data_IF_816893605805
#
_entry.id   IF_816893605805
#
_cell.length_a   1.000
_cell.length_b   1.000
_cell.length_c   1.000
_cell.angle_alpha   90.00
_cell.angle_beta   90.00
_cell.angle_gamma   90.00
#
_symmetry.space_group_name_H-M   'P 1'
#
loop_
_entity.id
_entity.type
_entity.pdbx_description
1 polymer ?
#
# COMPACT_ATOMS: atom_id res chain seq x y z
N UNK A 1 -3.34 -71.86 21.62
CA UNK A 1 -4.14 -70.55 21.82
C UNK A 1 -2.96 -69.77 21.98
N UNK A 2 -2.59 -68.80 20.91
CA UNK A 2 -1.50 -67.91 20.68
C UNK A 2 -2.14 -66.21 21.62
N UNK A 3 -1.22 -65.86 22.82
CA UNK A 3 -1.82 -64.81 22.95
C UNK A 3 -0.96 -63.74 22.59
N UNK A 4 -1.72 -62.91 22.07
CA UNK A 4 -1.24 -61.54 21.31
C UNK A 4 -0.36 -60.67 22.59
N UNK A 5 0.36 -60.69 22.36
CA UNK A 5 1.30 -59.28 23.46
C UNK A 5 0.71 -57.68 22.66
N UNK A 6 0.28 -56.77 23.43
CA UNK A 6 -0.58 -55.68 23.38
C UNK A 6 1.13 -54.47 23.72
N UNK A 7 1.82 -54.06 22.27
CA UNK A 7 3.19 -53.97 22.53
C UNK A 7 2.73 -51.57 22.85
N UNK A 8 2.57 -52.01 24.08
CA UNK A 8 2.34 -50.37 24.95
C UNK A 8 3.68 -49.64 24.51
N UNK A 9 2.96 -48.55 23.77
CA UNK A 9 4.75 -47.41 22.82
C UNK A 9 4.91 -46.64 24.50
N UNK A 10 6.15 -46.42 24.75
CA UNK A 10 6.59 -45.48 25.94
C UNK A 10 6.28 -44.35 25.62
N UNK A 11 5.65 -43.24 26.81
CA UNK A 11 5.55 -42.02 26.92
C UNK A 11 6.76 -41.51 25.78
N UNK A 12 7.61 -41.69 25.82
CA UNK A 12 8.68 -40.99 25.07
C UNK A 12 8.47 -41.40 23.78
N UNK A 13 8.06 -42.36 23.34
CA UNK A 13 7.55 -42.57 21.59
C UNK A 13 6.71 -41.60 21.20
N UNK A 14 5.67 -41.44 22.55
CA UNK A 14 4.68 -40.63 21.59
C UNK A 14 4.71 -39.14 21.68
N UNK A 15 5.62 -38.47 22.95
CA UNK A 15 6.04 -37.28 22.22
C UNK A 15 7.05 -36.78 21.27
N UNK A 16 8.30 -38.37 21.14
CA UNK A 16 9.26 -37.61 19.85
C UNK A 16 7.84 -37.78 18.53
N UNK A 17 7.23 -38.79 18.42
CA UNK A 17 5.67 -38.96 17.57
C UNK A 17 5.21 -37.07 17.17
N UNK A 18 4.49 -36.12 18.45
CA UNK A 18 4.18 -35.17 18.83
C UNK A 18 4.59 -34.31 17.74
N UNK A 19 6.15 -34.27 18.45
CA UNK A 19 6.93 -33.14 17.97
C UNK A 19 7.47 -33.21 16.32
N UNK A 20 7.53 -34.60 16.06
CA UNK A 20 7.64 -34.54 14.16
C UNK A 20 6.45 -34.06 13.72
N UNK A 21 5.20 -34.36 14.26
CA UNK A 21 4.07 -33.67 13.61
C UNK A 21 4.19 -32.57 13.37
N UNK A 22 4.42 -31.71 14.50
CA UNK A 22 4.65 -30.41 14.95
C UNK A 22 5.29 -29.63 14.39
N UNK A 23 6.47 -30.03 13.78
CA UNK A 23 7.36 -29.55 12.76
C UNK A 23 7.20 -29.90 11.56
N UNK A 24 6.10 -30.88 10.83
CA UNK A 24 5.82 -31.54 9.92
C UNK A 24 4.79 -30.38 9.75
N UNK A 25 3.87 -30.08 10.39
CA UNK A 25 3.10 -28.91 10.48
C UNK A 25 3.47 -27.30 10.58
N UNK A 26 4.42 -27.21 11.15
CA UNK A 26 5.56 -25.50 10.99
C UNK A 26 6.02 -25.51 9.50
N UNK A 27 6.49 -26.64 9.38
CA UNK A 27 7.23 -26.53 8.10
C UNK A 27 6.27 -26.39 6.55
N UNK A 28 5.21 -26.89 6.70
CA UNK A 28 3.94 -26.89 5.71
C UNK A 28 3.88 -25.76 5.43
N UNK A 29 2.86 -24.88 7.19
CA UNK A 29 2.67 -23.43 7.31
C UNK A 29 3.86 -22.78 6.56
N UNK A 30 5.24 -23.04 7.15
CA UNK A 30 6.25 -21.69 6.70
C UNK A 30 6.18 -22.09 4.99
N UNK A 31 6.56 -23.37 4.30
CA UNK A 31 6.53 -23.89 3.07
C UNK A 31 4.86 -22.91 2.09
N UNK A 32 3.56 -23.37 2.82
CA UNK A 32 2.76 -22.51 2.28
C UNK A 32 2.91 -21.10 2.44
N UNK A 33 2.93 -20.28 3.54
CA UNK A 33 3.35 -19.30 3.43
C UNK A 33 4.28 -18.29 2.70
N UNK A 34 5.43 -18.82 2.38
CA UNK A 34 6.79 -18.53 1.71
C UNK A 34 5.79 -19.28 -0.26
N UNK A 35 5.46 -20.01 -0.49
CA UNK A 35 4.63 -20.38 -1.77
C UNK A 35 3.66 -19.35 -2.07
N UNK A 36 2.88 -19.29 -1.18
CA UNK A 36 1.91 -17.81 -1.75
C UNK A 36 2.71 -16.49 -1.68
N UNK A 37 3.63 -16.05 -1.04
CA UNK A 37 4.57 -15.23 -1.29
C UNK A 37 5.05 -15.21 -2.75
N UNK A 38 5.47 -16.26 -3.28
CA UNK A 38 6.23 -16.68 -4.72
C UNK A 38 5.60 -16.82 -5.86
N UNK A 39 3.93 -17.02 -5.78
CA UNK A 39 3.14 -17.33 -7.31
C UNK A 39 2.44 -16.21 -6.62
N UNK A 40 2.74 -14.85 -6.33
CA UNK A 40 2.14 -13.51 -7.08
C UNK A 40 3.53 -12.55 -7.63
N UNK A 41 4.33 -13.54 -8.34
CA UNK A 41 5.30 -12.95 -9.81
C UNK A 41 3.51 -13.14 -10.92
N UNK A 42 2.68 -12.60 -10.97
CA UNK A 42 1.96 -12.60 -12.15
C UNK A 42 3.16 -11.32 -12.78
N UNK A 43 3.79 -11.66 -14.16
CA UNK A 43 4.48 -11.16 -14.98
C UNK A 43 3.26 -9.91 -15.29
N UNK A 44 3.57 -8.88 -15.19
CA UNK A 44 2.98 -7.27 -15.16
C UNK A 44 3.05 -7.03 -16.50
N UNK A 45 2.39 -8.17 -17.59
CA UNK A 45 2.46 -7.47 -18.93
C UNK A 45 1.42 -6.36 -18.98
N UNK A 46 2.01 -5.37 -19.23
CA UNK A 46 1.49 -4.17 -19.02
C UNK A 46 -0.17 -3.67 -18.66
N UNK A 47 0.79 -3.35 -17.11
CA UNK A 47 -0.18 -2.17 -16.79
C UNK A 47 -0.26 -1.02 -17.18
N UNK A 48 -1.06 -0.39 -17.80
CA UNK A 48 -1.75 0.76 -18.41
C UNK A 48 -1.35 1.90 -17.62
N UNK A 49 -0.21 2.73 -18.38
CA UNK A 49 0.60 3.91 -17.67
C UNK A 49 -0.19 4.94 -17.75
N UNK A 50 -0.28 5.64 -16.50
CA UNK A 50 -0.51 6.99 -16.06
C UNK A 50 0.86 7.77 -17.68
N UNK A 51 0.05 8.82 -18.03
CA UNK A 51 0.73 9.56 -19.64
C UNK A 51 1.29 10.38 -18.78
N UNK A 52 3.01 10.48 -19.44
CA UNK A 52 4.36 10.93 -18.66
C UNK A 52 4.02 12.85 -18.73
N UNK A 53 2.99 13.04 -19.48
CA UNK A 53 2.69 14.53 -19.61
C UNK A 53 2.13 14.80 -18.38
N UNK A 54 1.03 13.79 -17.79
CA UNK A 54 0.40 14.32 -16.68
C UNK A 54 0.74 13.98 -15.46
N UNK A 55 2.20 12.87 -16.05
CA UNK A 55 3.19 12.81 -14.59
C UNK A 55 3.94 14.53 -14.34
N UNK A 56 4.17 14.60 -15.56
CA UNK A 56 4.88 15.98 -15.65
C UNK A 56 4.27 17.54 -15.08
N UNK A 57 3.47 17.51 -15.64
CA UNK A 57 2.28 18.31 -15.18
C UNK A 57 1.99 18.56 -13.65
N UNK A 58 2.19 17.81 -13.11
CA UNK A 58 1.83 17.91 -11.07
C UNK A 58 2.89 18.49 -10.55
N UNK A 59 2.72 19.32 -9.61
CA UNK A 59 3.63 19.33 -8.88
C UNK A 59 2.23 19.80 -7.74
N UNK A 60 2.82 20.08 -6.20
CA UNK A 60 2.54 20.86 -5.11
C UNK A 60 2.71 22.42 -5.23
N UNK A 61 1.41 22.67 -4.71
CA UNK A 61 1.21 24.17 -4.65
C UNK A 61 1.97 25.10 -3.85
N UNK A 62 2.78 26.24 -4.60
CA UNK A 62 3.53 27.12 -3.81
C UNK A 62 3.00 27.01 -2.16
N UNK A 63 3.93 27.27 -1.00
CA UNK A 63 3.81 28.04 0.51
C UNK A 63 2.48 29.25 0.12
N UNK A 64 3.15 29.78 -0.13
CA UNK A 64 1.90 30.93 -0.52
C UNK A 64 0.56 31.14 -1.44
N UNK A 65 0.34 29.79 -2.13
CA UNK A 65 -0.51 29.29 -2.99
C UNK A 65 -1.17 27.98 -2.06
N UNK A 66 -0.89 27.66 -0.70
CA UNK A 66 -1.12 26.68 -0.50
C UNK A 66 -2.79 26.71 0.76
N UNK A 67 -3.67 26.28 -0.11
CA UNK A 67 -5.18 26.59 1.03
C UNK A 67 -5.61 24.98 1.53
N UNK A 68 -6.86 25.27 2.00
CA UNK A 68 -7.04 23.97 2.95
C UNK A 68 -8.07 23.55 1.39
N UNK A 69 -8.00 24.35 0.43
CA UNK A 69 -8.86 23.88 -0.63
C UNK A 69 -8.30 23.25 -1.58
N UNK A 70 -6.68 22.63 -1.51
CA UNK A 70 -6.25 22.57 -2.61
C UNK A 70 -6.15 20.69 -1.98
N UNK A 71 -7.07 20.35 -1.48
CA UNK A 71 -7.23 19.22 -1.17
C UNK A 71 -6.41 17.40 -1.98
N UNK A 72 -7.11 17.65 -3.34
CA UNK A 72 -6.61 17.22 -4.50
C UNK A 72 -7.08 17.59 -5.70
N UNK A 73 -6.84 17.09 -7.06
CA UNK A 73 -7.11 17.72 -7.92
C UNK A 73 -7.69 16.65 -9.17
N UNK A 74 -8.74 16.39 -9.31
CA UNK A 74 -9.54 15.30 -10.34
C UNK A 74 -8.50 15.33 -11.72
N UNK A 75 -8.17 13.99 -12.28
CA UNK A 75 -7.45 14.21 -13.40
C UNK A 75 -8.47 13.03 -14.36
N UNK A 76 -8.47 13.45 -15.49
CA UNK A 76 -8.68 12.79 -16.76
C UNK A 76 -10.05 12.43 -16.91
N UNK A 77 -11.25 13.54 -16.23
CA UNK A 77 -12.40 13.09 -15.92
C UNK A 77 -12.45 12.37 -14.79
N UNK A 78 -11.79 11.94 -13.90
CA UNK A 78 -12.29 10.90 -13.33
C UNK A 78 -12.25 9.32 -13.61
N UNK A 79 -12.03 9.24 -14.97
CA UNK A 79 -11.39 8.24 -15.37
C UNK A 79 -9.98 7.56 -15.04
N UNK A 80 -9.32 6.47 -13.91
CA UNK A 80 -8.47 5.35 -13.93
C UNK A 80 -7.78 5.47 -15.11
N UNK A 81 -6.62 4.94 -15.33
CA UNK A 81 -6.06 5.14 -16.34
C UNK A 81 -5.73 3.14 -16.65
N UNK A 82 -6.29 2.76 -15.94
CA UNK A 82 -6.99 1.31 -16.35
C UNK A 82 -7.45 0.43 -17.61
N UNK A 83 -6.48 -0.17 -18.08
CA UNK A 83 -7.15 -1.04 -19.57
C UNK A 83 -8.21 -2.03 -18.83
N UNK A 84 -9.49 -2.77 -19.62
CA UNK A 84 -9.66 -3.89 -19.07
C UNK A 84 -9.03 -5.14 -18.96
N UNK A 85 -8.04 -5.04 -19.22
CA UNK A 85 -6.82 -6.29 -18.55
C UNK A 85 -6.53 -6.53 -17.65
N UNK A 86 -6.75 -5.17 -16.47
CA UNK A 86 -6.00 -5.00 -15.58
C UNK A 86 -7.23 -4.94 -14.64
N UNK A 87 -8.06 -5.53 -15.04
CA UNK A 87 -9.57 -5.49 -14.44
C UNK A 87 -9.32 -7.01 -14.04
N UNK A 88 -9.76 -7.41 -12.78
CA UNK A 88 -9.88 -9.00 -12.21
C UNK A 88 -10.14 -9.02 -10.73
N UNK A 89 -10.97 -10.00 -10.79
CA UNK A 89 -11.46 -10.51 -9.81
C UNK A 89 -10.57 -11.55 -8.85
N UNK A 90 -9.14 -11.70 -8.86
CA UNK A 90 -8.33 -12.08 -8.47
C UNK A 90 -7.58 -10.98 -7.46
N UNK A 91 -7.67 -11.23 -5.98
CA UNK A 91 -7.32 -10.32 -5.62
C UNK A 91 -5.45 -10.62 -5.53
N UNK A 92 -4.34 -9.43 -5.34
CA UNK A 92 -3.27 -8.89 -5.32
C UNK A 92 -2.75 -7.62 -4.71
N UNK A 93 -1.42 -7.71 -4.34
CA UNK A 93 -0.78 -6.62 -4.08
C UNK A 93 0.28 -6.76 -4.68
N UNK A 94 0.71 -5.36 -4.87
CA UNK A 94 2.61 -5.35 -6.06
C UNK A 94 3.14 -3.82 -5.55
N UNK A 95 4.35 -3.91 -4.80
CA UNK A 95 5.00 -2.55 -4.64
C UNK A 95 6.19 -2.69 -5.25
N UNK A 96 6.26 -1.90 -6.12
CA UNK A 96 7.74 -1.47 -7.16
C UNK A 96 8.43 -1.32 -6.65
N UNK A 97 9.91 -1.89 -6.77
CA UNK A 97 10.88 -1.49 -5.90
C UNK A 97 11.28 -0.31 -5.75
N UNK A 98 12.02 -0.08 -4.66
CA UNK A 98 12.87 1.22 -4.41
C UNK A 98 13.87 1.99 -5.25
N UNK A 99 13.91 3.05 -5.72
CA UNK A 99 14.94 3.55 -6.96
C UNK A 99 15.91 3.46 -6.60
N UNK A 100 17.17 4.25 -6.86
CA UNK A 100 18.53 4.65 -6.80
C UNK A 100 18.50 5.57 -5.73
N UNK A 101 17.67 5.91 -5.19
CA UNK A 101 17.31 7.21 -4.53
C UNK A 101 16.57 6.87 -3.11
N UNK A 102 16.13 5.62 -3.14
CA UNK A 102 15.32 5.45 -2.12
C UNK A 102 13.62 5.29 -1.86
N UNK A 103 13.59 5.76 -3.37
CA UNK A 103 12.34 6.50 -3.27
C UNK A 103 11.16 5.15 -3.54
N UNK A 104 10.25 5.61 -2.69
CA UNK A 104 8.86 4.30 -3.15
C UNK A 104 8.37 4.87 -4.98
N UNK A 105 8.39 3.84 -5.39
CA UNK A 105 7.69 3.92 -6.75
C UNK A 105 5.96 3.58 -6.80
N UNK A 106 5.31 2.54 -7.41
CA UNK A 106 3.86 2.62 -7.61
C UNK A 106 3.79 1.40 -6.81
N UNK A 107 2.39 1.43 -6.06
CA UNK A 107 1.98 0.64 -5.25
C UNK A 107 0.35 -0.01 -6.11
N UNK A 108 0.12 -1.06 -6.87
CA UNK A 108 -0.76 -1.56 -7.20
C UNK A 108 -1.41 -3.08 -6.13
N UNK A 109 -2.74 -2.80 -6.49
CA UNK A 109 -3.53 -3.73 -6.47
C UNK A 109 -4.96 -4.21 -6.89
N UNK A 110 -5.66 -5.14 -6.68
CA UNK A 110 -7.09 -5.92 -6.62
C UNK A 110 -7.09 -5.77 -5.20
N UNK A 111 -7.76 -5.26 -4.45
CA UNK A 111 -8.60 -5.05 -2.53
C UNK A 111 -9.55 -5.73 -3.03
N UNK A 112 -9.31 -7.03 -2.04
CA UNK A 112 -10.40 -7.90 -2.17
C UNK A 112 -11.08 -8.24 -1.00
N UNK A 113 -11.48 -8.80 0.02
CA UNK A 113 -11.71 -9.25 1.85
C UNK A 113 -10.40 -9.68 2.19
N UNK A 114 -9.82 -10.85 1.10
CA UNK A 114 -8.37 -11.37 1.71
C UNK A 114 -7.33 -10.81 2.42
N UNK A 115 -7.23 -9.80 1.59
CA UNK A 115 -6.22 -9.13 1.79
C UNK A 115 -6.32 -7.80 2.71
N UNK A 116 -7.54 -7.60 3.01
CA UNK A 116 -7.94 -6.72 4.62
C UNK A 116 -6.83 -7.58 5.77
N UNK A 117 -6.46 -6.55 6.81
CA UNK A 117 -5.65 -7.32 8.49
C UNK A 117 -6.96 -7.75 8.60
N UNK A 118 -6.47 -8.74 9.31
CA UNK A 118 -6.47 -9.68 10.69
C UNK A 118 -5.89 -9.64 11.98
N UNK A 119 -5.11 -9.27 11.93
CA UNK A 119 -4.32 -8.35 12.73
C UNK A 119 -4.38 -7.32 13.32
N UNK A 120 -3.90 -6.48 13.96
CA UNK A 120 -3.61 -4.98 14.71
C UNK A 120 -2.69 -4.85 14.35
N UNK A 121 -2.54 -2.84 13.96
CA UNK A 121 -1.52 -2.03 13.37
C UNK A 121 -0.36 -2.27 14.16
N UNK A 122 1.03 -1.81 13.93
CA UNK A 122 2.08 -2.29 14.86
C UNK A 122 2.97 -0.99 14.48
N UNK A 123 3.49 -0.64 14.98
CA UNK A 123 4.31 0.24 14.81
C UNK A 123 5.24 0.68 14.33
N UNK A 124 5.09 1.66 13.25
CA UNK A 124 6.22 1.69 11.78
C UNK A 124 7.11 3.08 12.40
N UNK A 125 7.07 3.53 14.05
CA UNK A 125 8.59 4.13 13.22
C UNK A 125 9.72 4.32 13.38
N UNK A 126 10.36 2.90 12.47
CA UNK A 126 11.59 2.29 12.50
C UNK A 126 12.26 2.61 10.78
N UNK A 127 11.11 2.82 10.30
CA UNK A 127 10.81 3.04 8.65
C UNK A 127 11.51 4.65 8.69
N UNK A 128 12.30 4.60 7.57
CA UNK A 128 12.62 5.79 7.00
C UNK A 128 12.43 6.11 5.78
N UNK A 129 11.58 6.64 5.21
CA UNK A 129 11.10 7.05 3.82
C UNK A 129 12.24 8.27 3.24
N UNK A 130 12.27 8.17 1.91
CA UNK A 130 13.47 8.80 1.69
C UNK A 130 12.76 10.43 1.71
N UNK A 131 13.80 11.52 2.08
CA UNK A 131 13.74 13.01 2.60
C UNK A 131 12.84 12.62 4.04
N UNK A 132 12.57 11.64 4.82
CA UNK A 132 12.46 11.46 6.27
C UNK A 132 13.05 12.87 7.22
N UNK A 133 12.26 13.76 7.67
CA UNK A 133 12.46 14.55 8.60
C UNK A 133 12.28 14.19 9.77
N UNK A 134 12.49 14.30 11.46
CA UNK A 134 11.70 13.80 12.37
C UNK A 134 10.86 15.35 12.89
N UNK A 135 9.68 15.13 12.88
CA UNK A 135 8.64 16.48 13.70
C UNK A 135 9.40 17.01 14.60
N UNK A 136 10.04 18.34 14.14
CA UNK A 136 10.10 19.13 15.45
C UNK A 136 9.42 19.85 15.86
N UNK A 137 8.74 19.80 16.95
CA UNK A 137 7.76 20.70 17.38
C UNK A 137 6.42 20.65 16.57
N UNK A 138 6.40 20.90 15.12
CA UNK A 138 4.92 20.62 14.04
C UNK A 138 5.14 19.26 13.98
N UNK A 139 3.88 18.70 13.79
CA UNK A 139 3.67 17.35 13.25
C UNK A 139 3.80 17.71 11.62
N UNK A 140 4.79 17.66 10.97
CA UNK A 140 4.67 17.61 9.46
C UNK A 140 4.60 16.98 8.74
N UNK A 141 4.89 15.71 9.15
CA UNK A 141 5.04 14.53 7.98
C UNK A 141 4.46 13.44 8.98
N UNK A 142 3.86 12.80 8.03
CA UNK A 142 3.61 11.25 8.70
C UNK A 142 4.41 10.34 7.39
N UNK A 143 4.30 8.73 8.02
CA UNK A 143 5.32 7.57 6.98
C UNK A 143 3.55 7.26 6.11
N UNK A 144 3.32 8.22 5.60
CA UNK A 144 2.28 7.42 5.05
C UNK A 144 2.37 6.49 3.89
N UNK A 145 1.07 5.45 4.04
CA UNK A 145 0.95 4.25 3.35
C UNK A 145 0.44 4.64 2.22
N UNK A 146 1.10 4.08 0.79
CA UNK A 146 0.44 3.89 -0.70
C UNK A 146 -0.67 3.35 -0.77
N UNK A 147 -0.64 1.93 -0.60
CA UNK A 147 -2.00 1.20 -0.13
C UNK A 147 -1.84 1.57 1.76
N UNK A 148 -3.57 1.78 2.12
CA UNK A 148 -3.54 1.65 3.58
C UNK A 148 -3.03 0.46 3.92
N UNK A 149 -3.11 0.59 5.03
CA UNK A 149 -3.23 -0.75 6.05
C UNK A 149 -4.43 -1.72 6.20
N UNK A 150 -5.66 -0.67 6.81
CA UNK A 150 -6.98 -1.06 6.27
C UNK A 150 -6.82 -1.84 5.03
N UNK A 151 -6.50 -2.06 3.88
CA UNK A 151 -6.62 -2.17 2.54
C UNK A 151 -5.98 -3.46 2.32
N UNK A 152 -4.95 -3.62 2.69
CA UNK A 152 -4.14 -5.03 2.25
C UNK A 152 -3.30 -5.79 3.52
N UNK A 153 -3.17 -4.96 4.79
CA UNK A 153 -2.55 -5.53 6.28
C UNK A 153 -1.30 -5.36 6.04
N UNK A 154 -0.43 -4.72 5.60
CA UNK A 154 0.79 -4.66 5.13
C UNK A 154 1.37 -3.41 5.65
N UNK A 155 2.20 -3.36 7.13
CA UNK A 155 2.41 -2.62 8.11
C UNK A 155 3.66 -1.70 7.55
N UNK A 156 5.02 -2.13 8.06
CA UNK A 156 6.52 -1.44 7.85
C UNK A 156 6.77 -2.12 6.02
N UNK A 157 6.53 -1.77 5.59
CA UNK A 157 6.65 -2.39 3.81
C UNK A 157 7.64 -0.55 3.77
N UNK A 158 8.44 -1.02 3.16
CA UNK A 158 9.64 0.28 3.01
C UNK A 158 8.99 0.62 1.86
N UNK A 159 8.57 -0.38 0.57
CA UNK A 159 8.14 0.18 -0.72
C UNK A 159 6.65 0.35 -0.33
N UNK A 160 6.43 0.56 0.35
CA UNK A 160 4.22 1.18 0.68
C UNK A 160 4.70 2.21 1.79
N UNK A 161 5.55 2.62 2.16
CA UNK A 161 6.25 3.83 2.73
C UNK A 161 6.46 5.19 2.44
N UNK A 162 5.63 6.12 2.26
CA UNK A 162 6.84 7.37 1.68
C UNK A 162 6.52 8.41 3.18
N UNK A 163 7.22 9.46 2.82
CA UNK A 163 6.91 10.60 3.17
C UNK A 163 5.93 11.96 2.84
N UNK A 164 4.79 11.63 3.73
CA UNK A 164 3.74 12.51 3.07
C UNK A 164 3.77 13.34 4.01
N UNK A 165 2.90 14.78 3.44
CA UNK A 165 2.43 15.57 4.79
C UNK A 165 0.86 14.81 5.76
N UNK A 166 1.16 15.77 6.84
CA UNK A 166 -0.12 15.19 7.54
C UNK A 166 -1.09 15.93 6.84
N UNK A 167 -1.00 16.91 5.99
CA UNK A 167 -2.53 17.46 5.18
C UNK A 167 -3.01 16.23 3.81
N UNK A 168 -1.56 16.39 3.26
CA UNK A 168 -2.22 15.20 1.79
C UNK A 168 -2.55 13.77 2.92
N UNK A 169 -1.67 12.89 3.63
CA UNK A 169 -1.65 11.91 4.49
C UNK A 169 -3.31 11.93 4.86
N UNK A 170 -4.05 12.98 5.43
CA UNK A 170 -5.21 13.01 5.88
C UNK A 170 -6.07 13.28 4.44
N UNK A 171 -6.09 13.70 3.87
CA UNK A 171 -6.86 13.75 2.77
C UNK A 171 -6.60 12.57 1.75
N UNK A 172 -5.82 11.33 1.60
CA UNK A 172 -6.00 9.69 1.27
C UNK A 172 -6.77 9.49 1.85
N UNK A 173 -7.39 9.28 3.32
CA UNK A 173 -8.52 8.47 4.06
C UNK A 173 -9.74 8.51 3.82
N UNK A 174 -10.51 9.79 2.81
CA UNK A 174 -12.11 9.62 2.67
C UNK A 174 -11.95 8.63 1.14
N UNK A 175 -10.75 8.73 0.19
CA UNK A 175 -10.55 7.76 -0.78
C UNK A 175 -10.23 5.90 -0.47
N UNK A 176 -9.39 5.86 0.66
CA UNK A 176 -9.17 5.13 1.19
C UNK A 176 -10.89 3.99 1.65
N UNK A 177 -10.77 4.68 2.38
CA UNK A 177 -12.36 4.27 3.52
C UNK A 177 -13.29 3.96 2.51
N UNK A 178 -13.41 4.67 1.42
CA UNK A 178 -14.67 4.45 0.22
C UNK A 178 -14.59 2.85 -0.13
N UNK A 179 -12.96 2.82 -0.76
CA UNK A 179 -12.61 1.61 -1.01
C UNK A 179 -12.59 0.12 -0.24
N UNK A 180 -12.54 0.74 1.13
CA UNK A 180 -12.35 -0.10 2.24
C UNK A 180 -14.11 -0.80 3.04
N UNK A 181 -14.81 0.55 2.70
CA UNK A 181 -16.79 0.04 2.97
C UNK A 181 -17.14 -0.40 2.00
N UNK A 182 -16.77 -0.07 0.67
CA UNK A 182 -16.92 -0.94 -0.69
C UNK A 182 -16.84 -2.52 -0.43
N UNK A 183 -15.70 -2.65 -0.22
CA UNK A 183 -15.24 -4.37 0.32
C UNK A 183 -15.59 -5.01 1.07
N UNK A 184 -15.40 -4.02 2.19
CA UNK A 184 -16.42 -4.89 3.24
C UNK A 184 -17.88 -5.52 3.53
N UNK A 185 -18.14 -4.37 2.63
CA UNK A 185 -20.05 -4.06 2.21
C UNK A 185 -20.36 -5.35 1.19
N UNK A 186 -19.82 -5.08 -0.05
CA UNK A 186 -20.01 -6.19 -1.32
C UNK A 186 -19.35 -7.59 -1.18
N UNK A 187 -18.47 -7.60 -0.38
CA UNK A 187 -17.62 -8.67 -0.82
C UNK A 187 -16.93 -8.53 -2.27
N UNK A 188 -17.18 -7.65 -3.02
CA UNK A 188 -16.75 -7.28 -4.30
C UNK A 188 -15.10 -7.13 -4.65
N UNK A 189 -14.35 -6.84 -5.86
CA UNK A 189 -12.93 -5.66 -5.56
C UNK A 189 -13.28 -4.44 -6.12
N UNK A 190 -12.04 -4.28 -5.92
CA UNK A 190 -11.29 -2.93 -6.35
C UNK A 190 -10.20 -2.58 -6.92
N UNK A 191 -10.25 -2.37 -8.40
CA UNK A 191 -8.59 -2.21 -8.65
C UNK A 191 -8.32 -0.75 -8.46
N UNK A 192 -6.98 -0.58 -7.83
CA UNK A 192 -6.16 0.31 -7.25
C UNK A 192 -4.92 0.54 -7.43
N UNK A 193 -4.44 1.81 -7.00
CA UNK A 193 -3.33 1.99 -7.87
C UNK A 193 -3.11 3.78 -7.33
N UNK A 194 -1.18 3.50 -6.32
CA UNK A 194 -1.06 4.78 -5.83
C UNK A 194 0.29 5.24 -6.71
N UNK A 195 0.12 6.12 -7.41
CA UNK A 195 1.40 6.36 -7.64
C UNK A 195 2.21 8.00 -7.17
N UNK A 196 3.38 7.79 -6.51
CA UNK A 196 4.21 8.97 -6.15
C UNK A 196 4.62 9.40 -7.40
N UNK A 197 4.41 10.85 -7.42
CA UNK A 197 4.61 11.64 -8.28
C UNK A 197 6.00 12.71 -7.79
N UNK A 198 7.69 11.99 -8.26
CA UNK A 198 8.54 12.75 -8.11
C UNK A 198 9.01 13.99 -9.09
N UNK A 199 10.18 15.27 -8.58
CA UNK A 199 10.71 15.99 -9.72
C UNK A 199 12.10 15.69 -9.81
N UNK A 200 12.83 15.23 -10.66
CA UNK A 200 14.33 14.93 -10.82
C UNK A 200 14.96 14.43 -10.02
N UNK A 201 15.61 14.82 -8.67
CA UNK A 201 16.41 14.05 -7.85
C UNK A 201 15.36 14.47 -6.52
N UNK A 202 14.19 14.93 -6.34
CA UNK A 202 13.85 15.04 -5.57
C UNK A 202 13.38 13.94 -4.29
N UNK A 203 13.82 14.08 -2.97
CA UNK A 203 13.77 12.89 -2.07
C UNK A 203 12.00 13.02 -1.48
N UNK A 204 11.61 14.03 -1.36
CA UNK A 204 10.21 14.03 -1.01
C UNK A 204 9.65 14.12 -2.35
N UNK A 205 8.02 13.47 -2.83
CA UNK A 205 7.16 13.18 -3.69
C UNK A 205 6.39 14.71 -3.77
N UNK A 206 6.10 15.30 -4.56
CA UNK A 206 5.42 16.24 -5.13
C UNK A 206 3.55 16.27 -4.47
N UNK A 207 3.41 15.18 -4.76
CA UNK A 207 2.08 14.59 -4.21
C UNK A 207 1.75 12.96 -4.94
N UNK A 208 0.90 12.20 -4.80
CA UNK A 208 0.19 11.03 -5.12
C UNK A 208 -0.75 11.23 -5.82
N UNK A 209 -0.86 10.35 -6.90
CA UNK A 209 -2.24 10.05 -7.94
C UNK A 209 -2.44 8.66 -7.46
N UNK A 210 -4.05 8.72 -6.42
CA UNK A 210 -4.86 7.68 -6.33
C UNK A 210 -6.12 7.24 -7.43
N UNK A 211 -5.95 6.26 -7.78
CA UNK A 211 -6.85 5.93 -8.68
C UNK A 211 -7.48 4.07 -8.16
N UNK A 212 -8.92 4.10 -8.76
CA UNK A 212 -9.56 2.88 -7.70
C UNK A 212 -10.88 3.08 -9.09
N UNK A 213 -10.99 1.47 -9.41
CA UNK A 213 -12.36 1.21 -10.12
C UNK A 213 -12.95 -0.42 -9.26
N UNK A 214 -14.49 0.26 -9.13
CA UNK A 214 -15.04 -1.17 -8.74
C UNK A 214 -15.17 -2.12 -9.87
N UNK A 215 -14.75 -3.25 -9.80
CA UNK A 215 -14.54 -4.75 -11.19
C UNK A 215 -15.63 -4.63 -11.61
N UNK A 216 -16.45 -5.63 -10.65
CA UNK A 216 -17.89 -6.31 -11.03
C UNK A 216 -19.10 -5.40 -11.78
N UNK A 217 -18.81 -4.17 -11.91
CA UNK A 217 -19.81 -3.29 -12.13
C UNK A 217 -18.80 -2.11 -12.83
N UNK A 218 -17.83 -2.51 -13.71
CA UNK A 218 -17.47 -1.42 -14.44
C UNK A 218 -16.75 0.13 -13.58
N UNK A 219 -16.98 0.30 -12.52
CA UNK A 219 -17.06 2.05 -11.77
C UNK A 219 -18.29 2.33 -11.81
N UNK A 220 -19.29 1.52 -11.57
CA UNK A 220 -20.79 2.59 -11.35
C UNK A 220 -20.98 2.79 -9.81
N UNK A 221 -19.81 1.52 -8.45
CA UNK A 221 -19.91 2.20 -6.99
C UNK A 221 -18.76 2.89 -7.18
N UNK A 222 -17.83 2.56 -7.42
CA UNK A 222 -16.36 3.25 -7.21
C UNK A 222 -15.29 3.49 -8.61
N UNK A 223 -15.35 4.77 -9.10
CA UNK A 223 -14.00 5.40 -9.74
C UNK A 223 -13.95 6.71 -9.16
N UNK A 224 -12.51 7.00 -9.29
CA UNK A 224 -12.20 8.08 -9.29
C UNK A 224 -10.35 8.17 -9.66
N UNK A 225 -9.63 9.04 -10.22
CA UNK A 225 -8.82 9.38 -10.72
C UNK A 225 -7.94 10.89 -10.18
N UNK A 226 -7.26 11.16 -8.85
CA UNK A 226 -7.32 11.89 -7.96
C UNK A 226 -5.93 12.51 -8.02
N UNK A 227 -5.02 13.11 -7.95
CA UNK A 227 -3.82 13.72 -7.71
C UNK A 227 -3.86 14.53 -6.12
N UNK A 228 -3.21 14.27 -5.43
CA UNK A 228 -3.26 14.59 -3.67
C UNK A 228 -1.81 15.70 -3.46
N UNK A 229 -1.64 16.34 -3.57
CA UNK A 229 -0.83 17.29 -3.31
C UNK A 229 0.11 16.96 -2.30
N UNK A 230 1.18 17.34 -1.83
CA UNK A 230 2.07 16.87 -0.69
C UNK A 230 2.94 17.79 -0.13
N UNK A 231 2.10 19.05 0.08
CA UNK A 231 1.65 20.27 1.28
C UNK A 231 1.58 20.08 2.67
N UNK A 232 1.99 20.98 2.91
CA UNK A 232 1.36 21.30 4.20
C UNK A 232 1.39 22.76 4.18
N UNK A 233 -0.27 23.61 4.63
CA UNK A 233 -0.07 24.87 4.81
C UNK A 233 0.97 25.29 6.06
N UNK A 234 1.19 26.52 6.18
CA UNK A 234 2.13 27.46 6.90
C UNK A 234 3.42 26.56 7.15
N UNK A 235 4.06 25.89 6.06
CA UNK A 235 5.08 25.60 6.23
C UNK A 235 5.96 25.30 4.13
N UNK A 236 7.18 25.57 4.57
CA UNK A 236 7.99 25.67 3.24
C UNK A 236 9.09 24.01 3.16
N UNK A 237 8.71 23.54 2.87
CA UNK A 237 8.93 22.36 2.04
C UNK A 237 10.10 22.46 1.28
N UNK A 238 11.58 21.67 1.32
CA UNK A 238 12.57 21.69 0.42
C UNK A 238 12.40 20.21 0.27
N UNK A 239 11.74 20.22 -1.41
CA UNK A 239 11.30 18.89 -1.66
C UNK A 239 12.49 17.69 -2.38
N UNK A 240 13.66 18.04 -2.68
CA UNK A 240 14.96 17.97 -2.34
C UNK A 240 15.57 16.67 -1.19
N UNK A 241 15.67 17.33 -0.15
CA UNK A 241 16.20 16.92 0.69
C UNK A 241 15.35 16.88 1.94
N UNK A 242 14.02 17.43 1.92
CA UNK A 242 12.46 16.84 2.98
C UNK A 242 13.05 17.66 3.86
N UNK A 243 14.08 18.79 4.29
CA UNK A 243 13.87 19.56 4.80
C UNK A 243 13.09 20.76 4.85
N UNK A 244 12.27 21.04 6.26
CA UNK A 244 11.12 21.95 6.20
C UNK A 244 11.17 23.46 7.10
N UNK A 245 10.94 24.39 7.02
CA UNK A 245 10.52 25.59 7.66
C UNK A 245 9.28 25.60 7.89
N UNK A 246 8.87 25.93 9.37
CA UNK A 246 7.11 26.27 9.41
C UNK A 246 7.80 27.52 10.27
N UNK A 247 6.40 28.39 9.12
CA UNK A 247 6.58 29.97 9.43
C UNK A 247 5.22 30.31 10.72
#
# INVERSE_FOLDING_TARGET
MAKRKKQQLSLFSLISIAIVILAAFAITYYTNKSSNKSANTATFASVSKIPDDVLNSLTAPKESEATDNNKYKVLNNNNPYFSKEDLSTSSFENYSPLDKLGRVGQANGIIGTDLMPTDKREEIAHVRPSGWQSNRGAHVYDRSHLIAFQLAGENDNDKNLMTGTRFMNHNMIPFENEVADYVKKTKKHVRYRVTPVFKGDDLVAQGVIMEAISVEDNGKSIKYNVFLPNFQKGVIIDYKTGKYTVK
#
